data_IF_158507038266
#
_entry.id   IF_158507038266
#
_cell.length_a   1.000
_cell.length_b   1.000
_cell.length_c   1.000
_cell.angle_alpha   90.00
_cell.angle_beta   90.00
_cell.angle_gamma   90.00
#
_symmetry.space_group_name_H-M   'P 1'
#
loop_
_entity.id
_entity.type
_entity.pdbx_description
1 polymer ?
#
# COMPACT_ATOMS: atom_id res chain seq x y z
N UNK A 1 9.65 -13.04 2.80
CA UNK A 1 9.08 -11.78 2.23
C UNK A 1 8.60 -11.58 3.33
N UNK A 2 8.55 -10.08 4.02
CA UNK A 2 8.10 -9.44 4.75
C UNK A 2 6.39 -8.97 4.04
N UNK A 3 5.42 -9.53 3.80
CA UNK A 3 4.27 -9.22 3.71
C UNK A 3 4.17 -7.36 3.59
N UNK A 4 4.03 -6.94 4.46
CA UNK A 4 4.06 -5.72 4.92
C UNK A 4 4.66 -4.92 4.87
N UNK A 5 6.14 -5.17 4.33
CA UNK A 5 7.19 -3.94 4.41
C UNK A 5 7.93 -4.56 3.00
N UNK A 6 8.28 -3.72 1.98
CA UNK A 6 9.06 -3.95 0.95
C UNK A 6 10.26 -4.12 1.45
N UNK A 7 11.47 -4.68 0.55
CA UNK A 7 12.48 -4.76 0.91
C UNK A 7 13.52 -3.80 0.31
N UNK A 8 14.01 -3.43 1.12
CA UNK A 8 14.88 -1.84 -0.07
C UNK A 8 15.86 -2.40 -1.00
N UNK A 9 15.29 -1.92 -2.15
CA UNK A 9 15.87 -2.23 -3.36
C UNK A 9 16.24 -0.97 -4.26
N UNK A 10 17.04 -1.30 -5.00
CA UNK A 10 17.37 -0.05 -5.85
C UNK A 10 16.72 -0.17 -6.99
N UNK A 11 16.11 -1.52 -7.24
CA UNK A 11 14.87 -1.90 -8.35
C UNK A 11 13.99 -0.96 -8.39
N UNK A 12 13.54 -0.34 -9.46
CA UNK A 12 11.89 0.57 -9.56
C UNK A 12 11.34 -0.70 -9.75
N UNK A 13 11.38 -1.19 -11.12
CA UNK A 13 10.17 -2.18 -11.53
C UNK A 13 9.61 -3.13 -9.98
N UNK A 14 10.80 -3.84 -9.30
CA UNK A 14 10.44 -4.15 -7.93
C UNK A 14 9.55 -3.88 -6.83
N UNK A 15 9.85 -2.58 -6.80
CA UNK A 15 9.29 -1.31 -5.82
C UNK A 15 7.57 -1.36 -6.54
N UNK A 16 7.62 -0.58 -7.56
CA UNK A 16 6.12 -0.77 -8.35
C UNK A 16 5.37 -1.61 -8.89
N UNK A 17 5.75 -2.76 -8.90
CA UNK A 17 5.32 -4.41 -8.53
C UNK A 17 4.63 -4.44 -6.91
N UNK A 18 5.50 -3.94 -6.17
CA UNK A 18 5.35 -4.27 -4.86
C UNK A 18 3.77 -3.72 -4.60
N UNK A 19 3.75 -2.27 -4.82
CA UNK A 19 3.22 -1.24 -4.83
C UNK A 19 1.73 -1.15 -5.16
N UNK A 20 2.02 -1.66 -6.67
CA UNK A 20 0.38 -1.60 -7.53
C UNK A 20 -0.10 -3.20 -7.23
N UNK A 21 0.61 -4.45 -6.42
CA UNK A 21 0.16 -5.75 -5.86
C UNK A 21 -0.39 -5.23 -5.15
N UNK A 22 -0.34 -4.64 -3.62
CA UNK A 22 -0.96 -4.29 -2.41
C UNK A 22 -1.91 -3.05 -2.69
N UNK A 23 -1.85 -1.94 -3.65
CA UNK A 23 -3.02 -1.06 -4.18
C UNK A 23 -3.88 -1.84 -5.03
N UNK A 24 -3.51 -2.89 -5.89
CA UNK A 24 -5.17 -3.64 -6.24
C UNK A 24 -6.10 -4.36 -5.42
N UNK A 25 -5.06 -5.10 -4.00
CA UNK A 25 -5.05 -5.83 -2.78
C UNK A 25 -6.40 -4.93 -2.34
N UNK A 26 -5.63 -3.47 -1.92
CA UNK A 26 -6.29 -2.48 -0.90
C UNK A 26 -8.19 -2.10 -1.85
N UNK A 27 -7.63 -1.82 -3.08
CA UNK A 27 -8.84 -1.55 -3.88
C UNK A 27 -10.16 -2.65 -4.06
N UNK A 28 -9.69 -4.13 -4.23
CA UNK A 28 -10.55 -4.82 -4.05
C UNK A 28 -10.93 -4.78 -3.00
N UNK A 29 -10.43 -5.02 -1.69
CA UNK A 29 -11.16 -5.75 -0.61
C UNK A 29 -11.82 -4.58 0.20
N UNK A 30 -11.19 -2.86 -0.27
CA UNK A 30 -11.85 -1.67 0.29
C UNK A 30 -13.58 -1.35 -0.97
N UNK A 31 -13.52 -2.16 -1.81
CA UNK A 31 -14.85 -1.92 -2.92
C UNK A 31 -15.69 -2.95 -2.24
N UNK A 32 -14.99 -4.45 -2.27
CA UNK A 32 -16.24 -5.32 -1.57
C UNK A 32 -16.60 -4.87 -0.77
N UNK A 33 -15.72 -4.56 0.52
CA UNK A 33 -16.34 -4.20 1.90
C UNK A 33 -17.07 -2.87 2.14
N UNK A 34 -17.19 -2.12 1.19
CA UNK A 34 -17.90 -1.10 1.13
C UNK A 34 -19.14 -1.61 0.97
N UNK A 35 -19.64 -2.50 -0.30
CA UNK A 35 -20.82 -3.15 -1.12
C UNK A 35 -21.21 -4.09 0.37
N UNK A 36 -20.57 -4.96 0.82
CA UNK A 36 -21.02 -5.41 2.17
C UNK A 36 -21.46 -4.88 3.43
N UNK A 37 -20.92 -3.51 3.39
CA UNK A 37 -21.19 -2.66 4.43
C UNK A 37 -22.48 -2.11 4.52
N UNK A 38 -23.14 -2.06 3.24
CA UNK A 38 -24.52 -1.25 2.90
C UNK A 38 -25.37 -2.27 3.38
N UNK A 39 -25.09 -3.62 2.89
CA UNK A 39 -26.34 -4.92 3.23
C UNK A 39 -26.34 -5.40 4.73
N UNK A 40 -24.94 -4.61 5.19
CA UNK A 40 -24.92 -5.68 6.67
C UNK A 40 -24.81 -3.98 7.87
N UNK A 41 -24.92 -3.19 7.70
CA UNK A 41 -25.21 -2.20 8.36
C UNK A 41 -26.75 -1.07 8.34
N UNK A 42 -27.12 -1.78 7.44
CA UNK A 42 -28.79 -1.21 7.07
C UNK A 42 -28.85 0.13 7.39
N UNK A 43 -29.51 0.79 8.19
CA UNK A 43 -30.17 2.34 8.66
C UNK A 43 -28.20 2.98 8.52
N UNK A 44 -27.04 2.71 9.22
CA UNK A 44 -25.98 2.95 9.24
C UNK A 44 -24.77 2.49 8.06
N UNK A 45 -25.66 2.32 6.77
CA UNK A 45 -24.71 1.34 5.63
C UNK A 45 -23.96 2.76 5.30
N UNK A 46 -24.65 3.84 4.69
CA UNK A 46 -23.60 5.37 4.39
C UNK A 46 -22.73 5.64 5.14
N UNK A 47 -22.47 5.30 6.26
CA UNK A 47 -21.52 5.72 7.68
C UNK A 47 -20.98 4.61 7.24
N UNK A 48 -20.94 3.40 7.26
CA UNK A 48 -20.30 2.06 7.13
C UNK A 48 -19.30 2.12 6.37
N UNK A 49 -20.14 2.33 4.63
CA UNK A 49 -19.18 2.60 3.09
C UNK A 49 -17.88 3.83 3.68
N UNK A 50 -18.17 4.75 4.36
CA UNK A 50 -17.69 6.02 3.96
C UNK A 50 -16.38 4.90 5.48
N UNK A 51 -16.67 5.32 6.42
CA UNK A 51 -15.56 4.36 6.91
C UNK A 51 -14.82 2.83 6.17
N UNK A 52 -15.21 2.34 5.28
CA UNK A 52 -14.44 1.33 5.17
C UNK A 52 -13.42 2.47 3.66
N UNK A 53 -14.28 3.17 3.10
CA UNK A 53 -13.72 3.97 2.13
C UNK A 53 -12.37 4.98 2.69
N UNK A 54 -12.59 5.32 3.95
CA UNK A 54 -11.44 6.45 4.56
C UNK A 54 -9.79 5.23 4.82
N UNK A 55 -10.92 3.80 5.63
CA UNK A 55 -9.71 2.98 5.68
C UNK A 55 -8.54 3.11 4.54
N UNK A 56 -9.43 2.25 3.24
CA UNK A 56 -9.11 1.98 2.20
C UNK A 56 -7.83 3.31 1.77
N UNK A 57 -8.51 4.27 1.32
CA UNK A 57 -7.67 5.26 1.71
C UNK A 57 -6.44 5.54 2.10
N UNK A 58 -6.88 5.64 3.59
CA UNK A 58 -5.49 5.69 4.73
C UNK A 58 -4.10 4.18 4.37
N UNK A 59 -4.55 3.04 4.37
CA UNK A 59 -3.95 1.87 3.55
C UNK A 59 -3.23 2.24 2.53
N UNK A 60 -3.75 2.93 1.30
CA UNK A 60 -3.34 3.31 0.29
C UNK A 60 -2.25 4.11 0.46
N UNK A 61 -2.26 4.94 1.05
CA UNK A 61 -0.95 6.09 1.09
C UNK A 61 -0.39 5.53 2.26
N UNK A 62 -0.38 4.26 3.04
CA UNK A 62 0.42 3.99 3.73
C UNK A 62 1.57 2.76 3.10
N UNK A 63 0.95 2.33 1.50
CA UNK A 63 1.52 1.49 0.63
C UNK A 63 2.46 2.54 0.02
N UNK A 64 1.91 3.47 -0.75
CA UNK A 64 2.60 4.28 -1.37
C UNK A 64 3.77 4.92 -0.44
N UNK A 65 3.75 5.40 0.50
CA UNK A 65 5.12 5.84 1.58
C UNK A 65 6.15 4.55 1.51
N UNK A 66 5.67 3.73 2.02
CA UNK A 66 6.82 2.44 2.23
C UNK A 66 7.40 2.30 0.91
N UNK A 67 6.63 2.04 0.01
CA UNK A 67 7.19 1.58 -1.82
C UNK A 67 8.63 2.91 -1.95
N UNK A 68 8.08 4.30 -1.45
CA UNK A 68 8.78 5.40 -1.60
C UNK A 68 10.48 5.33 -0.62
N UNK A 69 10.10 5.38 0.68
CA UNK A 69 10.94 4.72 1.59
C UNK A 69 11.66 3.78 1.15
N UNK A 70 11.30 2.68 0.54
CA UNK A 70 12.16 1.86 0.22
C UNK A 70 13.16 1.42 -0.87
N UNK A 71 12.53 2.52 -1.93
CA UNK A 71 13.33 2.97 -2.99
C UNK A 71 14.21 3.80 -2.39
N UNK A 72 14.13 4.83 -2.09
CA UNK A 72 15.20 6.05 -1.12
C UNK A 72 15.97 4.90 -0.42
N UNK A 73 15.85 4.59 0.12
CA UNK A 73 16.60 3.44 1.15
C UNK A 73 17.59 2.67 0.15
N UNK A 74 16.89 2.04 -0.98
CA UNK A 74 17.55 1.14 -1.49
C UNK A 74 18.75 1.62 -2.47
N UNK A 75 18.29 3.06 -2.94
CA UNK A 75 19.57 4.24 -3.54
C UNK A 75 20.16 4.51 -2.38
N UNK A 76 20.35 4.33 -1.12
CA UNK A 76 21.40 5.36 -0.20
C UNK A 76 22.19 4.11 -0.38
N UNK A 77 21.79 3.19 -0.12
CA UNK A 77 22.14 2.12 0.10
C UNK A 77 23.82 1.51 -0.83
N UNK A 78 22.97 2.13 -2.05
CA UNK A 78 23.87 1.56 -3.54
C UNK A 78 24.75 2.91 -3.86
N UNK A 79 24.78 4.34 -3.18
CA UNK A 79 25.98 5.21 -3.15
C UNK A 79 26.97 4.70 -2.16
N UNK A 80 26.92 4.44 -0.96
CA UNK A 80 27.28 3.84 0.04
C UNK A 80 28.80 2.73 -0.21
N UNK A 81 27.87 1.91 -1.30
CA UNK A 81 29.00 0.47 -1.84
C UNK A 81 29.62 1.20 -2.70
N UNK A 82 29.53 2.10 -3.47
CA UNK A 82 30.03 3.19 -4.83
C UNK A 82 31.40 3.82 -3.71
N UNK A 83 31.02 4.20 -3.45
CA UNK A 83 32.07 4.98 -2.43
C UNK A 83 32.82 4.55 -1.43
N UNK A 84 33.01 3.27 -1.20
CA UNK A 84 33.66 2.32 -0.67
C UNK A 84 34.44 1.36 -1.52
N UNK A 85 34.28 1.03 -3.18
CA UNK A 85 35.07 0.80 -4.08
C UNK A 85 36.14 1.16 -4.48
#
# INVERSE_FOLDING_TARGET
MKAFEPEPTHSPAEIANWVFTRSLLILVFTFFGAIYAVDLFAPLGTVAVSVVGILGLWFSYQVLFRGIEAYLEGRAAGLEVESAS
#
